data_IF_753476825459
#
_entry.id   IF_753476825459
#
_cell.length_a   1.000
_cell.length_b   1.000
_cell.length_c   1.000
_cell.angle_alpha   90.00
_cell.angle_beta   90.00
_cell.angle_gamma   90.00
#
_symmetry.space_group_name_H-M   'P 1'
#
loop_
_entity.id
_entity.type
_entity.pdbx_description
1 polymer ?
#
# COMPACT_ATOMS: atom_id res chain seq x y z
N UNK A 1 -14.06 19.47 7.18
CA UNK A 1 -14.51 18.72 6.16
C UNK A 1 -13.17 18.12 5.92
N UNK A 2 -13.55 16.95 5.92
CA UNK A 2 -12.25 16.23 5.32
C UNK A 2 -12.32 16.00 4.16
N UNK A 3 -10.93 16.59 3.47
CA UNK A 3 -10.74 16.79 2.49
C UNK A 3 -10.34 15.05 1.70
N UNK A 4 -10.11 14.51 0.61
CA UNK A 4 -9.62 13.21 -0.10
C UNK A 4 -8.56 12.76 0.75
N UNK A 5 -7.57 14.06 0.46
CA UNK A 5 -6.24 13.65 1.40
C UNK A 5 -5.95 12.97 2.47
N UNK A 6 -7.01 13.82 3.53
CA UNK A 6 -7.36 13.71 5.15
C UNK A 6 -7.76 12.18 4.85
N UNK A 7 -8.55 11.70 4.28
CA UNK A 7 -9.47 10.55 4.40
C UNK A 7 -8.35 9.46 3.65
N UNK A 8 -7.64 9.71 2.79
CA UNK A 8 -6.76 8.87 2.31
C UNK A 8 -5.44 8.22 3.46
N UNK A 9 -5.34 9.66 4.19
CA UNK A 9 -3.78 9.29 5.40
C UNK A 9 -4.63 8.39 6.24
N UNK A 10 -5.57 8.50 6.39
CA UNK A 10 -6.48 7.96 7.68
C UNK A 10 -7.18 6.49 7.32
N UNK A 11 -6.97 5.95 5.92
CA UNK A 11 -7.05 4.74 5.53
C UNK A 11 -6.15 4.00 5.39
N UNK A 12 -4.77 4.69 5.21
CA UNK A 12 -3.40 4.14 5.74
C UNK A 12 -3.47 3.64 6.57
N UNK A 13 -3.67 4.89 7.46
CA UNK A 13 -3.15 4.43 9.14
C UNK A 13 -3.89 2.99 9.47
N UNK A 14 -5.01 3.00 8.81
CA UNK A 14 -6.15 2.00 9.85
C UNK A 14 -5.56 0.49 8.65
N UNK A 15 -5.34 0.55 7.53
CA UNK A 15 -4.90 -0.35 7.22
C UNK A 15 -3.58 -0.95 7.26
N UNK A 16 -2.74 -0.30 8.50
CA UNK A 16 -1.52 -0.10 9.05
C UNK A 16 -1.69 -0.82 10.21
N UNK A 17 -2.50 -0.65 10.62
CA UNK A 17 -3.14 -1.13 11.61
C UNK A 17 -3.12 -2.50 11.87
N UNK A 18 -4.55 -2.95 10.76
CA UNK A 18 -4.64 -4.14 10.28
C UNK A 18 -3.83 -4.93 9.79
N UNK A 19 -2.93 -4.75 9.39
CA UNK A 19 -1.64 -5.20 8.56
C UNK A 19 -1.08 -6.05 9.94
N UNK A 20 -0.69 -4.81 10.46
CA UNK A 20 0.53 -5.51 11.61
C UNK A 20 0.20 -5.75 12.79
N UNK A 21 -1.22 -6.12 12.98
CA UNK A 21 -1.88 -6.36 14.07
C UNK A 21 -1.24 -7.62 14.67
N UNK A 22 -1.34 -7.96 15.67
CA UNK A 22 -0.37 -8.94 16.62
C UNK A 22 0.90 -8.89 15.92
N UNK A 23 1.57 -8.28 15.64
CA UNK A 23 3.37 -8.32 15.19
C UNK A 23 3.99 -7.83 16.56
N UNK A 24 3.02 -7.38 17.20
CA UNK A 24 4.00 -6.92 18.15
C UNK A 24 4.13 -8.44 19.74
N UNK A 25 3.24 -9.13 19.29
CA UNK A 25 3.67 -10.56 19.91
C UNK A 25 2.10 -10.50 20.88
N UNK A 26 1.31 -9.06 21.02
CA UNK A 26 -0.36 -9.44 21.85
C UNK A 26 -0.94 -10.24 21.21
N UNK A 27 -1.83 -10.71 22.05
CA UNK A 27 -2.84 -11.58 21.45
C UNK A 27 -4.22 -10.44 20.45
N UNK A 28 -4.63 -11.39 19.06
CA UNK A 28 -5.05 -10.93 18.68
C UNK A 28 -6.53 -11.64 19.46
N UNK A 29 -7.71 -9.98 19.48
CA UNK A 29 -9.11 -10.94 20.02
C UNK A 29 -9.80 -10.56 18.68
N UNK A 30 -10.92 -11.00 18.64
CA UNK A 30 -11.62 -11.39 17.42
C UNK A 30 -12.56 -10.56 17.20
N UNK A 31 -12.96 -9.39 18.23
CA UNK A 31 -13.82 -8.32 17.99
C UNK A 31 -12.99 -6.97 17.39
N UNK A 32 -11.75 -7.18 17.82
CA UNK A 32 -10.97 -6.00 17.07
C UNK A 32 -10.11 -6.42 16.12
N UNK A 33 -10.33 -7.68 15.87
CA UNK A 33 -9.62 -7.92 14.40
C UNK A 33 -11.10 -7.72 12.86
N UNK A 34 -12.44 -8.11 13.56
CA UNK A 34 -13.64 -7.81 13.06
C UNK A 34 -13.31 -6.49 12.31
N UNK A 35 -14.00 -5.58 13.67
CA UNK A 35 -13.89 -4.43 13.87
C UNK A 35 -12.83 -3.48 12.62
N UNK A 36 -11.93 -4.26 12.84
CA UNK A 36 -10.70 -3.13 11.94
C UNK A 36 -11.04 -3.52 10.43
N UNK A 37 -11.49 -4.95 10.47
CA UNK A 37 -11.52 -5.51 9.05
C UNK A 37 -12.49 -4.85 8.42
N UNK A 38 -13.41 -4.41 8.90
CA UNK A 38 -15.14 -3.77 8.82
C UNK A 38 -14.34 -2.30 8.35
N UNK A 39 -13.75 -1.56 9.32
CA UNK A 39 -13.92 -0.64 9.48
C UNK A 39 -12.52 0.31 7.81
N UNK A 40 -11.86 -0.75 7.73
CA UNK A 40 -11.04 -0.49 6.48
C UNK A 40 -11.94 -0.95 5.35
N UNK A 41 -12.35 -2.02 5.52
CA UNK A 41 -13.17 -1.86 4.07
C UNK A 41 -14.32 -1.11 3.35
N UNK A 42 -14.96 -0.83 4.20
CA UNK A 42 -16.12 0.39 4.75
C UNK A 42 -15.12 2.03 4.17
N UNK A 43 -14.42 2.04 4.61
CA UNK A 43 -13.45 3.24 4.44
C UNK A 43 -12.62 3.23 3.02
N UNK A 44 -12.08 1.91 2.54
CA UNK A 44 -11.60 1.94 1.26
C UNK A 44 -12.72 1.89 0.03
N UNK A 45 -13.92 1.43 0.26
CA UNK A 45 -15.32 1.61 -0.61
C UNK A 45 -16.13 2.59 -0.73
N UNK A 46 -15.21 3.89 0.56
CA UNK A 46 -15.83 5.32 0.45
C UNK A 46 -15.07 6.12 -0.22
N UNK A 47 -13.87 5.72 -0.56
CA UNK A 47 -12.54 6.37 -0.96
C UNK A 47 -12.21 6.11 -1.98
N UNK A 48 -13.20 5.08 -2.58
CA UNK A 48 -12.67 4.66 -3.78
C UNK A 48 -13.05 5.37 -5.12
N UNK A 49 -14.48 6.05 -4.90
CA UNK A 49 -15.19 7.33 -6.10
C UNK A 49 -14.55 8.24 -5.92
N UNK A 50 -13.42 8.36 -5.13
CA UNK A 50 -12.72 10.19 -4.76
C UNK A 50 -12.45 10.56 -5.66
N UNK A 51 -11.81 11.90 -6.35
CA UNK A 51 -11.14 12.24 -6.90
C UNK A 51 -9.96 12.75 -6.50
N UNK A 52 -9.13 13.17 -6.51
CA UNK A 52 -7.70 14.35 -6.76
C UNK A 52 -8.03 15.39 -7.21
N UNK A 53 -6.92 16.48 -6.41
CA UNK A 53 -6.64 17.76 -6.91
C UNK A 53 -5.34 17.70 -7.90
N UNK A 54 -4.64 16.98 -6.75
CA UNK A 54 -3.13 17.16 -7.88
C UNK A 54 -2.55 15.33 -7.61
N UNK A 55 -1.21 15.58 -8.34
CA UNK A 55 -0.67 14.20 -8.30
C UNK A 55 -0.46 13.70 -6.99
N UNK A 56 0.21 14.45 -6.12
CA UNK A 56 0.48 13.96 -4.81
C UNK A 56 -1.02 13.33 -3.97
N UNK A 57 -2.29 13.72 -3.89
CA UNK A 57 -3.22 13.50 -3.74
C UNK A 57 -3.69 12.33 -4.16
N UNK A 58 -3.66 11.95 -5.25
CA UNK A 58 -3.78 11.12 -6.30
C UNK A 58 -2.89 9.85 -5.74
N UNK A 59 -1.42 10.13 -5.65
CA UNK A 59 -0.44 8.83 -4.99
C UNK A 59 -1.26 8.48 -4.01
N UNK A 60 -1.35 9.15 -2.79
CA UNK A 60 -1.63 9.15 -1.55
C UNK A 60 -3.13 7.67 -1.53
N UNK A 61 -4.27 8.16 -2.20
CA UNK A 61 -5.08 8.15 -2.43
C UNK A 61 -4.86 6.09 -2.91
N UNK A 62 -4.25 5.94 -4.09
CA UNK A 62 -4.07 5.02 -4.68
C UNK A 62 -3.33 3.62 -3.70
N UNK A 63 -2.44 4.70 -3.28
CA UNK A 63 -1.38 3.72 -2.03
C UNK A 63 -2.82 3.47 -0.79
N UNK A 64 -3.74 4.03 -0.04
CA UNK A 64 -4.53 4.22 0.70
C UNK A 64 -5.38 3.00 0.19
N UNK A 65 -5.65 2.96 -1.14
CA UNK A 65 -7.14 2.12 -1.78
C UNK A 65 -6.24 0.72 -1.52
N UNK A 66 -4.40 0.76 -2.49
CA UNK A 66 -3.62 -0.66 -2.59
C UNK A 66 -3.45 -1.23 -1.40
N UNK A 67 -3.26 -0.69 0.02
CA UNK A 67 -3.27 -1.11 1.47
C UNK A 67 -4.70 -1.71 1.70
N UNK A 68 -5.46 -0.47 1.76
CA UNK A 68 -6.86 -0.83 2.21
C UNK A 68 -7.29 -2.42 1.37
N UNK A 69 -7.29 -2.63 0.91
CA UNK A 69 -7.71 -3.57 -0.18
C UNK A 69 -7.11 -5.17 0.30
N UNK A 70 -5.85 -4.71 0.27
CA UNK A 70 -5.05 -6.10 0.61
C UNK A 70 -4.94 -6.45 1.98
N UNK A 71 -5.32 -5.24 2.91
CA UNK A 71 -5.48 -5.37 4.22
C UNK A 71 -6.28 -6.12 4.65
N UNK A 72 -7.96 -5.63 4.09
CA UNK A 72 -8.95 -6.55 4.37
C UNK A 72 -9.47 -7.70 3.80
N UNK A 73 -9.64 -8.48 4.61
CA UNK A 73 -10.31 -9.92 4.24
C UNK A 73 -11.97 -9.91 3.31
N UNK A 74 -12.69 -8.91 3.67
CA UNK A 74 -14.13 -8.29 3.23
C UNK A 74 -13.95 -8.53 1.43
N UNK A 75 -14.74 -8.89 0.84
CA UNK A 75 -14.79 -9.10 -0.72
C UNK A 75 -16.42 -9.08 -1.13
N UNK A 76 -16.91 -8.27 -1.61
CA UNK A 76 -18.28 -7.88 -2.16
C UNK A 76 -18.02 -8.88 -3.67
N UNK A 77 -16.59 -9.29 -4.21
CA UNK A 77 -17.19 -10.27 -4.98
C UNK A 77 -16.11 -9.45 -6.79
N UNK A 78 -16.05 -7.89 -6.23
CA UNK A 78 -15.60 -6.80 -6.97
C UNK A 78 -14.32 -6.51 -6.28
N UNK A 79 -13.72 -7.08 -5.68
CA UNK A 79 -12.08 -6.29 -4.99
C UNK A 79 -10.93 -6.03 -6.04
N UNK A 80 -11.02 -7.09 -6.72
CA UNK A 80 -9.67 -7.69 -7.56
C UNK A 80 -10.12 -6.43 -9.22
N UNK A 81 -11.35 -5.90 -9.54
CA UNK A 81 -11.57 -4.86 -10.27
C UNK A 81 -11.69 -3.99 -9.84
N UNK A 82 -11.60 -3.47 -8.04
CA UNK A 82 -11.26 -2.22 -7.99
C UNK A 82 -9.85 -2.24 -7.44
N UNK A 83 -9.40 -2.92 -7.43
CA UNK A 83 -7.37 -3.19 -7.40
C UNK A 83 -7.12 -2.49 -8.95
N UNK A 84 -7.52 -3.29 -9.76
CA UNK A 84 -6.99 -3.15 -10.99
C UNK A 84 -7.24 -1.75 -11.50
N UNK A 85 -8.21 -1.11 -10.64
CA UNK A 85 -9.12 0.54 -11.49
C UNK A 85 -7.84 1.38 -10.72
N UNK A 86 -7.58 0.67 -9.65
CA UNK A 86 -6.58 1.48 -8.77
C UNK A 86 -5.49 1.54 -9.45
N UNK A 87 -4.65 0.44 -9.73
CA UNK A 87 -3.47 -0.05 -10.57
C UNK A 87 -3.37 1.33 -11.24
N UNK A 88 -4.32 0.94 -12.34
CA UNK A 88 -4.48 1.79 -13.85
C UNK A 88 -4.37 3.34 -13.61
N UNK A 89 -4.71 4.04 -12.12
CA UNK A 89 -4.78 5.21 -11.77
C UNK A 89 -3.00 5.36 -11.19
N UNK A 90 -3.05 4.24 -10.93
CA UNK A 90 -1.43 4.55 -10.02
C UNK A 90 -0.03 4.45 -11.30
N UNK A 91 -0.43 3.65 -12.10
CA UNK A 91 0.08 4.08 -13.10
C UNK A 91 0.04 5.29 -14.07
N UNK A 92 -0.99 6.20 -14.16
CA UNK A 92 -1.14 7.10 -14.63
C UNK A 92 0.14 8.50 -14.57
N UNK A 93 0.42 8.09 -12.87
CA UNK A 93 1.08 9.16 -12.15
C UNK A 93 2.67 9.28 -11.63
N UNK A 94 2.40 7.58 -11.87
CA UNK A 94 3.96 7.38 -11.04
C UNK A 94 5.16 7.88 -12.24
N UNK A 95 5.53 8.25 -13.26
CA UNK A 95 6.34 8.86 -13.71
C UNK A 95 6.46 10.16 -13.44
N UNK A 96 5.03 11.27 -13.13
CA UNK A 96 4.86 12.28 -12.47
C UNK A 96 5.68 12.79 -11.25
N UNK A 97 5.84 11.47 -10.21
CA UNK A 97 5.53 11.88 -8.61
C UNK A 97 7.47 11.80 -8.55
N UNK A 98 7.76 13.29 -7.81
CA UNK A 98 9.19 13.44 -7.18
C UNK A 98 9.43 12.06 -6.97
N UNK A 99 11.19 11.74 -6.64
CA UNK A 99 11.23 10.56 -5.70
C UNK A 99 11.42 11.02 -4.70
N UNK A 100 10.89 9.90 -3.59
CA UNK A 100 9.99 10.37 -2.64
C UNK A 100 9.77 8.84 -1.66
N UNK A 101 9.80 9.18 -0.24
CA UNK A 101 9.04 8.01 0.50
C UNK A 101 7.77 7.24 -0.07
N UNK A 102 6.64 8.48 -0.81
CA UNK A 102 5.98 8.12 -1.12
C UNK A 102 5.99 7.50 -2.14
N UNK A 103 6.82 7.54 -3.29
CA UNK A 103 6.64 7.31 -4.30
C UNK A 103 7.23 5.56 -4.38
N UNK A 104 8.19 5.45 -3.55
CA UNK A 104 8.31 4.06 -2.51
C UNK A 104 7.52 3.39 -2.36
N UNK A 105 7.05 3.74 -1.51
CA UNK A 105 5.54 3.20 -1.33
C UNK A 105 4.71 2.42 -2.31
N UNK A 106 4.06 3.72 -3.37
CA UNK A 106 3.63 3.22 -4.09
C UNK A 106 3.87 2.26 -4.81
N UNK A 107 4.97 2.44 -5.46
CA UNK A 107 6.09 0.96 -6.31
C UNK A 107 6.10 0.07 -5.65
N UNK A 108 5.73 0.17 -4.29
CA UNK A 108 6.19 -1.35 -3.46
C UNK A 108 4.78 -2.12 -3.80
N UNK A 109 3.60 -1.39 -3.58
CA UNK A 109 2.20 -1.43 -3.35
C UNK A 109 2.22 -2.54 -4.88
N UNK A 110 2.13 -1.64 -6.24
CA UNK A 110 1.78 -2.04 -7.54
C UNK A 110 2.79 -3.49 -7.63
N UNK A 111 4.30 -2.81 -7.37
CA UNK A 111 5.01 -4.31 -7.32
C UNK A 111 4.42 -5.76 -7.08
N UNK A 112 3.97 -5.42 -5.80
CA UNK A 112 3.17 -6.62 -4.85
C UNK A 112 1.74 -6.83 -5.82
N UNK A 113 1.13 -6.29 -6.27
CA UNK A 113 0.28 -6.70 -7.29
C UNK A 113 0.40 -7.59 -8.74
N UNK A 114 1.71 -7.00 -9.75
CA UNK A 114 2.02 -7.32 -10.99
C UNK A 114 2.96 -7.66 -11.18
N UNK A 115 4.29 -7.60 -10.10
CA UNK A 115 5.67 -8.38 -10.14
C UNK A 115 6.55 -7.61 -11.30
N UNK A 116 6.22 -6.42 -11.91
CA UNK A 116 7.03 -5.56 -13.21
C UNK A 116 8.24 -5.21 -12.60
N UNK A 117 9.41 -5.66 -13.43
CA UNK A 117 10.56 -5.24 -12.71
C UNK A 117 10.88 -4.20 -12.73
N UNK A 118 10.49 -3.09 -13.69
CA UNK A 118 10.58 -1.78 -13.93
C UNK A 118 10.03 -1.01 -12.37
N UNK A 119 8.80 -1.46 -12.20
CA UNK A 119 9.08 -0.90 -10.77
C UNK A 119 9.83 -1.46 -9.57
N UNK A 120 10.37 -2.36 -9.56
CA UNK A 120 10.92 -2.55 -8.50
C UNK A 120 12.71 -2.22 -8.92
N UNK A 121 13.25 -1.88 -9.78
CA UNK A 121 14.20 -1.21 -10.04
C UNK A 121 13.97 0.36 -9.82
N UNK A 122 13.08 0.68 -10.35
CA UNK A 122 12.52 2.25 -10.02
C UNK A 122 12.80 2.57 -8.00
N UNK A 123 11.85 1.79 -7.45
CA UNK A 123 11.51 1.63 -6.34
C UNK A 123 13.58 1.98 -5.64
N UNK A 124 14.08 0.51 -6.12
CA UNK A 124 15.65 0.62 -5.45
C UNK A 124 16.47 1.26 -5.86
N UNK A 125 16.46 2.15 -6.97
CA UNK A 125 16.78 3.59 -7.91
C UNK A 125 17.01 4.72 -6.57
N UNK A 126 15.71 4.87 -5.65
CA UNK A 126 14.86 6.13 -5.12
C UNK A 126 15.69 5.33 -3.45
N UNK A 127 16.01 4.41 -2.92
CA UNK A 127 16.18 3.35 -1.70
C UNK A 127 17.50 3.89 -2.16
N UNK A 128 18.35 3.25 -3.23
CA UNK A 128 19.95 3.94 -3.07
C UNK A 128 20.20 4.89 -2.77
N UNK A 129 19.65 5.72 -3.03
CA UNK A 129 20.11 7.34 -2.46
C UNK A 129 19.53 8.01 -1.28
N UNK A 130 19.05 6.96 -0.65
CA UNK A 130 18.73 7.23 0.55
C UNK A 130 19.74 6.95 1.87
N UNK A 131 20.01 8.07 2.76
CA UNK A 131 21.18 8.12 3.76
C UNK A 131 21.22 6.72 4.62
N UNK A 132 21.85 5.80 4.82
CA UNK A 132 21.70 4.21 5.42
C UNK A 132 22.30 4.74 6.44
N UNK A 133 22.47 5.72 6.94
CA UNK A 133 23.42 6.28 8.54
C UNK A 133 22.17 7.00 9.42
N UNK A 134 21.05 7.49 8.39
CA UNK A 134 20.20 8.46 8.92
C UNK A 134 18.41 7.82 8.44
N UNK A 135 17.74 6.43 8.22
CA UNK A 135 17.08 5.70 7.39
C UNK A 135 15.72 6.26 8.78
N UNK A 136 14.75 7.02 8.57
CA UNK A 136 13.06 7.47 9.68
C UNK A 136 12.93 5.73 9.56
N UNK A 137 12.13 5.71 10.43
CA UNK A 137 11.56 4.16 11.08
C UNK A 137 10.17 4.11 9.75
N UNK A 138 9.65 4.73 9.14
CA UNK A 138 9.09 4.71 7.36
C UNK A 138 9.95 3.88 6.52
N UNK A 139 10.85 4.58 6.64
CA UNK A 139 11.98 4.22 5.19
C UNK A 139 12.55 2.35 5.86
N UNK A 140 12.33 1.95 6.83
CA UNK A 140 13.20 1.32 7.10
C UNK A 140 12.36 0.20 7.04
N UNK A 141 10.80 0.46 7.11
CA UNK A 141 9.76 -0.47 6.99
C UNK A 141 9.11 -0.63 5.59
N UNK A 142 9.39 0.35 4.71
CA UNK A 142 8.75 0.03 3.15
C UNK A 142 10.38 -0.55 2.99
N UNK A 143 11.60 -0.15 3.26
CA UNK A 143 12.20 -1.45 2.42
C UNK A 143 12.23 -2.68 2.92
N UNK A 144 12.02 -3.11 4.42
CA UNK A 144 11.44 -4.51 4.92
C UNK A 144 10.31 -4.91 3.90
N UNK A 145 9.18 -4.24 3.70
CA UNK A 145 8.03 -4.95 2.54
C UNK A 145 8.54 -4.81 1.79
N UNK A 146 9.30 -4.23 0.86
CA UNK A 146 9.50 -4.21 -0.67
C UNK A 146 10.51 -5.74 -0.40
N UNK A 147 11.42 -6.04 0.59
CA UNK A 147 12.43 -7.48 0.66
C UNK A 147 11.81 -8.33 0.71
N UNK A 148 10.36 -8.31 1.48
CA UNK A 148 9.46 -9.29 1.82
C UNK A 148 8.94 -9.55 0.23
N UNK A 149 8.43 -8.48 -0.38
CA UNK A 149 7.71 -9.52 -1.39
C UNK A 149 9.03 -9.72 -2.94
N UNK A 150 9.87 -9.35 -2.56
CA UNK A 150 10.71 -10.01 -3.44
C UNK A 150 11.69 -11.20 -3.56
N UNK A 151 11.63 -11.41 -1.81
CA UNK A 151 12.11 -12.90 -1.77
C UNK A 151 10.82 -13.83 -1.31
N UNK A 152 9.32 -13.71 -1.56
CA UNK A 152 7.99 -14.34 -1.77
C UNK A 152 7.59 -14.55 -2.97
N UNK A 153 8.03 -13.80 -4.02
CA UNK A 153 7.05 -13.41 -5.34
C UNK A 153 6.70 -14.52 -6.34
N UNK A 154 8.34 -15.69 -5.39
CA UNK A 154 7.61 -17.32 -6.29
C UNK A 154 8.15 -18.31 -5.76
N UNK A 155 6.92 -18.41 -5.03
CA UNK A 155 7.21 -19.67 -3.83
C UNK A 155 6.98 -21.51 -4.51
N UNK A 156 6.50 -21.06 -5.81
CA UNK A 156 6.21 -22.40 -6.22
C UNK A 156 7.67 -22.82 -7.20
N UNK A 157 8.25 -21.98 -7.86
CA UNK A 157 9.03 -22.02 -8.52
C UNK A 157 10.59 -22.50 -7.36
N UNK A 158 11.12 -21.91 -5.84
CA UNK A 158 11.73 -22.55 -5.27
C UNK A 158 11.63 -23.98 -4.87
N UNK A 159 10.25 -24.36 -5.13
CA UNK A 159 10.08 -26.16 -4.74
C UNK A 159 10.23 -26.79 -5.79
N UNK A 160 10.48 -26.58 -6.75
CA UNK A 160 11.15 -26.79 -8.42
C UNK A 160 12.57 -27.28 -8.39
#
# INVERSE_FOLDING_TARGET
MNSSLSCALELQHVAHELMYLGMDGEPIYSDTFCRLNKDVFVKSNSLFSSKSSDIEEEANLCLALLMGYNATIYDYGDKEQKKQSVLDRAYNILEQLPASLLKVRLLTYCYGEIYEESLLQDAHFIIDQWDKGALTSEQMETMEELKNIEENQYPFEVLQ
#
